data_IF_442576332536
#
_entry.id   IF_442576332536
#
_cell.length_a   1.000
_cell.length_b   1.000
_cell.length_c   1.000
_cell.angle_alpha   90.00
_cell.angle_beta   90.00
_cell.angle_gamma   90.00
#
_symmetry.space_group_name_H-M   'P 1'
#
loop_
_entity.id
_entity.type
_entity.pdbx_description
1 polymer ?
#
# COMPACT_ATOMS: atom_id res chain seq x y z
N UNK A 1 8.85 -18.82 -3.01
CA UNK A 1 8.47 -20.02 -1.80
C UNK A 1 7.84 -20.79 -2.62
N UNK A 2 6.43 -20.47 -3.02
CA UNK A 2 5.03 -20.89 -3.78
C UNK A 2 5.68 -21.78 -5.03
N UNK A 3 6.75 -21.13 -5.97
CA UNK A 3 7.00 -21.65 -6.89
C UNK A 3 8.21 -22.95 -6.47
N UNK A 4 8.76 -22.97 -5.74
CA UNK A 4 9.25 -24.43 -5.38
C UNK A 4 8.50 -25.52 -4.72
N UNK A 5 7.24 -24.99 -4.07
CA UNK A 5 6.49 -25.72 -3.34
C UNK A 5 5.68 -26.43 -4.59
N UNK A 6 5.04 -25.63 -6.06
CA UNK A 6 5.00 -26.19 -6.90
C UNK A 6 5.42 -26.93 -7.54
N UNK A 7 7.01 -26.57 -7.81
CA UNK A 7 7.81 -27.39 -8.44
C UNK A 7 7.85 -28.94 -8.24
N UNK A 8 7.93 -29.04 -6.37
CA UNK A 8 8.05 -29.96 -5.82
C UNK A 8 7.09 -31.15 -6.27
N UNK A 9 5.73 -30.23 -6.27
CA UNK A 9 4.35 -31.32 -6.60
C UNK A 9 4.48 -31.77 -7.89
N UNK A 10 4.68 -30.70 -8.82
CA UNK A 10 5.04 -31.52 -10.20
C UNK A 10 6.21 -32.54 -10.50
N UNK A 11 7.45 -32.23 -9.75
CA UNK A 11 8.16 -33.51 -9.63
C UNK A 11 8.09 -34.51 -8.92
N UNK A 12 7.07 -34.85 -8.28
CA UNK A 12 6.45 -35.75 -7.22
C UNK A 12 5.53 -36.74 -7.89
N UNK A 13 4.36 -36.03 -8.89
CA UNK A 13 3.32 -36.02 -9.77
C UNK A 13 4.22 -37.10 -11.15
N UNK A 14 5.07 -36.54 -11.91
CA UNK A 14 5.79 -36.68 -12.67
C UNK A 14 6.82 -37.98 -12.22
N UNK A 15 7.29 -38.32 -11.00
CA UNK A 15 8.05 -39.79 -11.03
C UNK A 15 7.17 -40.94 -10.62
N UNK A 16 5.73 -40.35 -10.35
CA UNK A 16 4.26 -41.59 -10.25
C UNK A 16 4.31 -42.06 -11.36
N UNK A 17 3.84 -40.69 -12.39
CA UNK A 17 3.76 -41.01 -13.85
C UNK A 17 4.71 -41.96 -14.79
N UNK A 18 5.76 -41.72 -14.32
CA UNK A 18 7.51 -42.58 -15.07
C UNK A 18 7.27 -43.97 -14.60
N UNK A 19 6.74 -44.62 -13.62
CA UNK A 19 6.59 -45.91 -12.99
C UNK A 19 6.03 -46.47 -13.81
N UNK A 20 4.84 -45.65 -13.99
CA UNK A 20 3.85 -46.66 -15.18
C UNK A 20 3.82 -47.11 -16.27
N UNK A 21 5.08 -46.40 -17.08
CA UNK A 21 5.43 -47.25 -18.74
C UNK A 21 6.62 -47.66 -18.70
N UNK A 22 7.12 -48.71 -17.94
CA UNK A 22 8.35 -49.38 -17.81
C UNK A 22 7.77 -51.12 -17.12
N UNK A 23 7.98 -51.97 -18.57
CA UNK A 23 8.11 -53.30 -18.39
C UNK A 23 6.82 -54.15 -17.79
N UNK A 24 6.62 -55.28 -18.19
CA UNK A 24 5.79 -56.23 -18.12
C UNK A 24 6.34 -57.18 -17.16
N UNK A 25 6.08 -57.26 -16.15
CA UNK A 25 6.22 -58.52 -15.07
C UNK A 25 4.77 -58.63 -14.11
N UNK A 26 4.43 -59.20 -14.35
CA UNK A 26 3.15 -59.69 -13.08
C UNK A 26 2.96 -59.44 -11.79
N UNK A 27 2.96 -58.00 -11.27
CA UNK A 27 2.49 -57.66 -9.66
C UNK A 27 1.34 -56.35 -10.63
N UNK A 28 0.19 -56.66 -10.02
CA UNK A 28 -0.99 -55.95 -9.98
C UNK A 28 -0.07 -54.48 -9.68
N UNK A 29 -0.09 -53.25 -9.62
CA UNK A 29 -0.10 -51.93 -9.28
C UNK A 29 -1.62 -52.08 -8.76
N UNK A 30 -1.51 -51.65 -7.59
CA UNK A 30 -2.79 -51.10 -7.24
C UNK A 30 -3.47 -49.88 -6.92
N UNK A 31 -3.79 -50.04 -8.42
CA UNK A 31 -3.82 -48.28 -8.99
C UNK A 31 -5.38 -47.41 -8.25
N UNK A 32 -5.73 -48.33 -7.40
CA UNK A 32 -6.62 -48.00 -6.61
C UNK A 32 -5.80 -47.16 -4.79
N UNK A 33 -4.69 -47.32 -4.50
CA UNK A 33 -3.74 -47.18 -3.33
C UNK A 33 -2.75 -45.96 -4.18
N UNK A 34 -2.28 -46.17 -5.70
CA UNK A 34 -2.19 -44.92 -6.23
C UNK A 34 -2.90 -43.84 -6.60
N UNK A 35 -4.28 -43.98 -6.72
CA UNK A 35 -5.27 -43.00 -6.77
C UNK A 35 -5.08 -42.58 -5.33
N UNK A 36 -5.33 -42.92 -3.93
CA UNK A 36 -5.38 -42.51 -3.07
C UNK A 36 -3.81 -41.62 -2.70
N UNK A 37 -3.29 -42.20 -2.84
CA UNK A 37 -1.60 -41.73 -2.49
C UNK A 37 -1.62 -40.18 -3.04
N UNK A 38 -2.19 -40.09 -4.75
CA UNK A 38 -2.06 -38.75 -5.25
C UNK A 38 -3.47 -37.57 -4.38
N UNK A 39 -4.56 -38.67 -4.37
CA UNK A 39 -5.54 -37.69 -3.47
C UNK A 39 -4.86 -37.40 -2.41
N UNK A 40 -4.48 -37.59 -1.79
CA UNK A 40 -4.01 -37.35 -0.47
C UNK A 40 -3.02 -36.04 -0.88
N UNK A 41 -1.82 -35.79 -1.52
CA UNK A 41 -0.44 -35.46 -1.77
C UNK A 41 -1.45 -34.02 -2.66
N UNK A 42 -2.70 -34.16 -3.11
CA UNK A 42 -3.18 -32.90 -3.47
C UNK A 42 -4.03 -32.60 -2.14
N UNK A 43 -4.77 -33.15 -1.51
CA UNK A 43 -4.81 -32.17 -0.06
C UNK A 43 -4.10 -31.63 0.53
N UNK A 44 -2.93 -32.23 0.83
CA UNK A 44 -2.01 -31.90 1.45
C UNK A 44 -1.21 -30.20 0.63
N UNK A 45 -1.29 -30.93 -0.62
CA UNK A 45 -0.59 -29.26 -1.15
C UNK A 45 -2.03 -27.98 -1.02
N UNK A 46 -2.94 -28.47 -0.99
CA UNK A 46 -4.19 -27.14 -0.80
C UNK A 46 -4.11 -26.87 0.63
N UNK A 47 -3.92 -28.00 1.68
CA UNK A 47 -3.66 -27.24 2.64
C UNK A 47 -2.57 -26.52 2.88
N UNK A 48 -1.42 -26.44 2.69
CA UNK A 48 -0.14 -25.69 2.54
C UNK A 48 -0.47 -24.44 1.28
N UNK A 49 -0.90 -24.45 0.50
CA UNK A 49 -1.08 -23.20 0.01
C UNK A 49 -2.04 -21.90 0.83
N UNK A 50 -3.21 -22.92 1.26
CA UNK A 50 -4.60 -21.94 2.26
C UNK A 50 -4.02 -21.36 3.31
N UNK A 51 -2.48 -22.36 4.31
CA UNK A 51 -1.99 -21.67 5.55
C UNK A 51 -1.33 -20.70 5.12
N UNK A 52 -0.52 -20.89 4.04
CA UNK A 52 0.86 -19.65 3.47
C UNK A 52 -0.50 -18.31 3.03
N UNK A 53 -1.51 -18.71 2.13
CA UNK A 53 -2.27 -17.55 2.15
C UNK A 53 -2.70 -16.80 3.39
N UNK A 54 -3.33 -17.43 4.40
CA UNK A 54 -3.87 -16.72 5.16
C UNK A 54 -3.03 -16.24 5.98
N UNK A 55 -1.39 -16.75 6.15
CA UNK A 55 -0.43 -16.42 7.11
C UNK A 55 0.02 -14.82 6.40
N UNK A 56 -0.05 -14.80 5.09
CA UNK A 56 0.52 -13.83 4.54
C UNK A 56 -0.17 -12.66 4.51
N UNK A 57 -2.00 -12.58 4.32
CA UNK A 57 -2.55 -11.77 4.41
C UNK A 57 -2.59 -11.21 6.04
N UNK A 58 -2.36 -12.47 6.92
CA UNK A 58 -2.81 -11.55 8.65
C UNK A 58 -1.44 -11.31 8.88
N UNK A 59 0.05 -10.82 7.96
CA UNK A 59 0.82 -10.70 8.51
C UNK A 59 0.71 -8.74 7.75
N UNK A 60 0.13 -8.91 6.02
CA UNK A 60 0.14 -7.60 5.85
C UNK A 60 -0.90 -6.74 6.87
N UNK A 61 -2.14 -7.61 7.65
CA UNK A 61 -3.01 -6.71 8.43
C UNK A 61 -2.03 -6.13 9.94
N UNK A 62 -1.45 -7.03 9.93
CA UNK A 62 -0.31 -6.45 11.25
C UNK A 62 0.61 -5.22 11.09
N UNK A 63 1.39 -5.55 10.26
CA UNK A 63 2.11 -4.45 9.27
C UNK A 63 1.68 -3.11 9.45
N UNK A 64 0.00 -3.21 8.96
CA UNK A 64 -0.30 -1.74 8.74
C UNK A 64 -0.75 -1.15 9.97
N UNK A 65 -1.06 -2.32 10.42
CA UNK A 65 -1.40 -1.68 12.24
C UNK A 65 -0.06 -1.25 12.74
N UNK A 66 0.75 -1.36 12.62
CA UNK A 66 2.21 -1.06 13.23
C UNK A 66 1.99 0.31 12.48
N UNK A 67 2.24 0.48 11.31
CA UNK A 67 2.85 1.64 10.66
C UNK A 67 1.71 2.63 10.97
N UNK A 68 0.13 2.45 10.39
CA UNK A 68 -0.84 3.47 10.83
C UNK A 68 -0.85 4.03 11.90
N UNK A 69 -0.46 3.53 13.03
CA UNK A 69 -0.45 3.51 14.29
C UNK A 69 -2.30 2.92 15.24
N UNK A 70 -2.97 2.09 14.46
CA UNK A 70 -4.45 1.54 14.47
C UNK A 70 -4.18 0.68 15.53
N UNK A 71 -5.48 0.77 15.85
CA UNK A 71 -6.07 -0.79 16.81
C UNK A 71 -6.20 -2.43 16.40
N UNK A 72 -6.76 -2.08 15.24
CA UNK A 72 -6.74 -3.31 13.90
C UNK A 72 -6.81 -3.22 12.83
N UNK A 73 -6.57 -3.73 11.76
CA UNK A 73 -7.13 -3.73 10.16
C UNK A 73 -7.69 -4.48 9.92
N UNK A 74 -8.79 -4.36 8.74
CA UNK A 74 -9.24 -5.42 7.97
C UNK A 74 -8.88 -5.21 6.38
N UNK A 75 -8.98 -7.03 5.83
CA UNK A 75 -9.08 -6.36 4.29
C UNK A 75 -10.52 -6.34 3.79
N UNK A 76 -10.75 -5.28 2.76
CA UNK A 76 -12.02 -4.70 2.20
C UNK A 76 -11.45 -4.87 0.48
N UNK A 77 -12.22 -6.05 -0.29
CA UNK A 77 -12.59 -5.88 -1.77
C UNK A 77 -12.58 -4.66 -2.17
N UNK A 78 -11.36 -4.23 -3.26
CA UNK A 78 -11.69 -2.80 -4.18
C UNK A 78 -12.47 -2.46 -4.16
N UNK A 79 -13.97 -3.51 -4.53
CA UNK A 79 -15.44 -3.12 -5.22
C UNK A 79 -15.79 -2.40 -4.56
N UNK A 80 -15.89 -2.79 -3.00
CA UNK A 80 -16.48 -2.54 -1.87
C UNK A 80 -16.20 -0.88 -1.09
N UNK A 81 -15.57 -0.54 -1.51
CA UNK A 81 -14.14 0.79 -1.20
C UNK A 81 -14.98 2.18 -1.13
N UNK A 82 -15.50 2.36 -2.33
CA UNK A 82 -16.76 3.43 -2.49
C UNK A 82 -17.95 3.04 -1.98
N UNK A 83 -18.33 2.23 -1.78
CA UNK A 83 -19.46 2.52 -1.19
C UNK A 83 -19.47 2.26 0.46
N UNK A 84 -18.01 2.15 0.51
CA UNK A 84 -17.65 2.31 2.58
C UNK A 84 -17.53 3.68 2.70
N UNK A 85 -16.92 4.03 1.68
CA UNK A 85 -16.68 5.66 1.96
C UNK A 85 -17.53 6.15 1.82
N UNK A 86 -18.62 5.97 0.60
CA UNK A 86 -20.03 7.13 0.69
C UNK A 86 -20.57 6.89 2.14
N UNK A 87 -21.17 5.97 2.61
CA UNK A 87 -21.50 5.22 3.51
C UNK A 87 -21.10 6.12 5.10
N UNK A 88 -19.72 6.17 5.01
CA UNK A 88 -18.81 7.10 6.10
C UNK A 88 -19.25 8.43 5.82
N UNK A 89 -19.05 9.11 4.48
CA UNK A 89 -19.55 10.34 4.13
C UNK A 89 -20.80 10.73 4.48
N UNK A 90 -21.82 9.77 4.39
CA UNK A 90 -23.16 10.07 5.08
C UNK A 90 -23.57 10.31 6.11
N UNK A 91 -22.31 9.37 6.80
CA UNK A 91 -22.50 9.63 8.47
C UNK A 91 -21.61 10.64 9.18
N UNK A 92 -21.27 11.22 7.93
CA UNK A 92 -20.36 12.95 9.12
C UNK A 92 -19.04 12.72 8.80
N UNK A 93 -18.53 11.50 8.24
CA UNK A 93 -17.10 11.54 8.57
C UNK A 93 -16.12 12.38 7.01
N UNK A 94 -15.60 13.42 7.17
CA UNK A 94 -14.70 13.92 5.81
C UNK A 94 -13.01 12.84 5.91
N UNK A 95 -13.32 12.56 4.56
CA UNK A 95 -12.47 11.83 3.23
C UNK A 95 -11.29 12.96 3.43
N UNK A 96 -9.64 12.53 3.60
CA UNK A 96 -8.65 13.13 3.91
C UNK A 96 -7.75 13.02 3.00
N UNK A 97 -6.80 13.66 2.32
CA UNK A 97 -5.52 12.86 1.85
C UNK A 97 -4.33 13.03 2.36
N UNK A 98 -3.31 12.42 3.37
CA UNK A 98 -1.99 13.64 3.77
C UNK A 98 -1.29 14.67 2.97
N UNK A 99 -1.66 14.82 1.73
CA UNK A 99 -0.76 15.26 1.07
C UNK A 99 -2.13 15.69 -0.11
N UNK A 100 -2.61 17.31 -0.01
CA UNK A 100 -3.38 17.20 -1.27
C UNK A 100 -3.59 18.72 -1.93
N UNK A 101 -3.97 18.70 -2.90
CA UNK A 101 -4.20 20.26 -3.53
C UNK A 101 -3.28 20.30 -4.50
N UNK A 102 -3.11 21.56 -4.83
CA UNK A 102 -2.00 22.44 -6.03
C UNK A 102 -1.97 23.87 -5.81
N UNK A 103 -1.56 24.54 -5.26
CA UNK A 103 -0.57 23.95 -4.71
C UNK A 103 -0.41 22.97 -3.57
N UNK A 104 0.80 22.31 -3.10
CA UNK A 104 0.63 21.16 -2.35
C UNK A 104 0.07 21.20 -0.89
N UNK A 105 -0.56 21.08 -0.26
CA UNK A 105 -0.59 20.99 1.16
C UNK A 105 -0.51 20.26 1.70
N UNK A 106 -0.15 20.04 3.34
CA UNK A 106 0.07 18.97 4.33
C UNK A 106 -1.65 18.98 4.78
N UNK A 107 -2.79 18.05 5.32
CA UNK A 107 -3.93 18.26 5.59
C UNK A 107 -3.35 18.14 7.20
N UNK A 108 -4.14 18.93 8.15
CA UNK A 108 -3.96 19.16 9.41
C UNK A 108 -5.00 17.80 10.25
N UNK A 109 -4.45 16.62 9.94
CA UNK A 109 -5.32 15.15 10.61
C UNK A 109 -5.43 15.53 12.11
N UNK A 110 -4.23 15.87 12.91
CA UNK A 110 -4.07 15.74 14.29
C UNK A 110 -5.07 16.99 14.87
N UNK A 111 -4.95 17.91 14.04
CA UNK A 111 -6.02 19.65 14.66
C UNK A 111 -7.25 19.32 14.23
N UNK A 112 -7.37 18.78 13.18
CA UNK A 112 -8.63 18.36 12.68
C UNK A 112 -9.64 17.05 13.77
N UNK A 113 -9.07 16.06 13.83
CA UNK A 113 -8.98 14.91 14.09
C UNK A 113 -9.31 15.55 16.43
N UNK A 114 -8.53 16.84 17.03
CA UNK A 114 -8.75 17.55 17.91
C UNK A 114 -9.98 18.09 18.35
N UNK A 115 -10.35 18.72 17.27
CA UNK A 115 -11.53 19.78 16.98
C UNK A 115 -12.27 18.95 17.00
N UNK A 116 -12.75 17.64 16.61
CA UNK A 116 -14.02 16.62 17.12
C UNK A 116 -14.43 16.47 15.60
N UNK A 117 -13.26 16.62 14.72
CA UNK A 117 -14.28 15.73 12.78
C UNK A 117 -13.08 14.14 13.17
N UNK A 118 -14.39 13.71 12.48
CA UNK A 118 -14.89 12.05 12.05
C UNK A 118 -13.08 12.24 10.98
N UNK A 119 -12.65 11.45 10.75
CA UNK A 119 -11.58 11.37 9.57
C UNK A 119 -11.33 9.99 9.13
N UNK A 120 -11.48 9.77 8.02
CA UNK A 120 -10.68 8.40 7.00
C UNK A 120 -9.70 9.44 6.07
N UNK A 121 -8.44 8.80 6.17
CA UNK A 121 -7.30 9.32 5.81
C UNK A 121 -7.13 8.54 4.78
N UNK A 122 -7.07 8.71 3.61
CA UNK A 122 -6.83 7.93 2.18
C UNK A 122 -5.09 7.72 1.80
N UNK A 123 -4.62 6.90 2.38
CA UNK A 123 -3.08 6.98 2.45
C UNK A 123 -2.44 6.63 1.10
N UNK A 124 -3.17 5.44 0.08
CA UNK A 124 -2.80 4.95 -1.07
C UNK A 124 -1.99 5.75 -1.82
N UNK A 125 -2.06 7.32 -2.27
CA UNK A 125 -0.98 7.78 -2.64
C UNK A 125 0.20 8.34 -2.39
N UNK A 126 0.04 8.24 -1.37
CA UNK A 126 1.87 8.67 -0.62
C UNK A 126 2.38 7.41 0.36
N UNK A 127 1.64 6.25 0.68
CA UNK A 127 1.41 5.29 1.42
C UNK A 127 1.99 5.57 3.01
N UNK A 128 0.70 4.10 3.23
CA UNK A 128 1.10 3.98 4.75
C UNK A 128 2.39 4.56 5.36
N UNK A 129 3.42 4.42 4.90
CA UNK A 129 4.49 4.45 5.66
C UNK A 129 5.05 5.68 5.77
N UNK A 130 4.56 6.70 5.18
CA UNK A 130 4.73 7.95 5.19
C UNK A 130 3.49 8.68 6.71
N UNK A 131 2.48 7.97 6.68
CA UNK A 131 1.73 8.68 7.13
C UNK A 131 1.16 7.75 8.86
N UNK A 132 0.97 7.84 9.91
CA UNK A 132 0.89 6.77 11.13
C UNK A 132 -0.78 8.02 11.51
N UNK A 133 -1.86 7.65 10.28
CA UNK A 133 -3.20 8.42 10.76
C UNK A 133 -3.62 8.14 12.03
N UNK A 134 -3.70 6.92 11.90
CA UNK A 134 -4.45 6.01 13.14
C UNK A 134 -4.17 7.11 14.07
N UNK A 135 -2.69 7.18 14.68
CA UNK A 135 -2.17 8.10 15.26
C UNK A 135 -2.64 9.05 15.82
N UNK A 136 -2.49 9.86 14.44
CA UNK A 136 -2.59 11.64 14.58
C UNK A 136 -4.46 11.53 14.84
N UNK A 137 -5.06 10.62 14.87
CA UNK A 137 -6.29 10.88 15.07
C UNK A 137 -7.57 10.65 14.02
N UNK A 138 -7.59 10.13 13.03
CA UNK A 138 -7.99 9.36 12.24
C UNK A 138 -9.07 8.17 12.42
N UNK A 139 -9.80 8.11 11.96
CA UNK A 139 -10.68 7.11 12.80
C UNK A 139 -10.50 6.18 11.80
N UNK A 140 -9.92 5.96 10.43
CA UNK A 140 -9.74 5.18 9.76
C UNK A 140 -8.63 5.64 8.83
N UNK A 141 -7.89 5.15 8.02
CA UNK A 141 -6.75 4.86 7.34
C UNK A 141 -6.55 3.38 6.03
N UNK A 142 -6.87 3.93 4.83
CA UNK A 142 -6.96 3.33 4.00
C UNK A 142 -5.95 2.90 3.05
N UNK A 143 -5.34 1.83 2.60
CA UNK A 143 -3.81 1.99 2.02
C UNK A 143 -4.17 0.70 1.13
N UNK A 144 -3.05 0.33 0.18
CA UNK A 144 -3.13 -0.90 -0.62
C UNK A 144 -1.65 -1.22 -0.38
N UNK A 145 -1.63 -2.92 -0.72
CA UNK A 145 -0.96 -3.59 -0.96
C UNK A 145 -0.74 -4.35 -1.81
N UNK A 146 0.99 -4.64 -2.68
CA UNK A 146 0.76 -5.94 -3.55
C UNK A 146 0.52 -6.81 -3.34
N UNK A 147 0.94 -7.21 -2.12
CA UNK A 147 0.80 -8.82 -1.56
C UNK A 147 -0.49 -9.51 -1.91
N UNK A 148 -1.65 -8.34 -1.16
CA UNK A 148 -2.87 -8.74 -1.64
C UNK A 148 -4.13 -8.56 -3.11
N UNK A 149 -3.65 -8.38 -4.09
CA UNK A 149 -4.13 -7.41 -4.84
C UNK A 149 -5.69 -7.70 -5.12
N UNK A 150 -6.54 -6.50 -5.64
CA UNK A 150 -7.84 -6.82 -5.43
C UNK A 150 -8.63 -6.29 -3.98
N UNK A 151 -7.77 -6.20 -3.22
CA UNK A 151 -8.21 -5.42 -1.49
C UNK A 151 -7.28 -4.58 -1.39
N UNK A 152 -7.78 -3.72 -0.51
CA UNK A 152 -7.21 -2.17 0.76
C UNK A 152 -7.11 -3.02 1.96
N UNK A 153 -6.05 -2.73 2.52
CA UNK A 153 -6.02 -2.98 3.56
C UNK A 153 -6.93 -1.21 4.50
N UNK A 154 -7.67 -1.55 5.49
CA UNK A 154 -8.81 -0.50 6.51
C UNK A 154 -7.83 -0.78 7.94
N UNK A 155 -7.35 0.15 7.96
CA UNK A 155 -6.88 0.21 9.37
C UNK A 155 -8.15 0.69 10.33
N UNK A 156 -8.33 0.89 11.26
CA UNK A 156 -9.09 1.77 12.47
C UNK A 156 -8.80 1.71 13.56
N UNK A 157 -8.46 2.55 13.97
CA UNK A 157 -8.19 3.09 15.33
C UNK A 157 -8.22 2.94 16.44
N UNK A 158 -7.54 2.65 17.41
CA UNK A 158 -7.94 1.74 19.09
C UNK A 158 -9.18 1.95 19.42
N UNK A 159 -9.76 3.53 19.67
CA UNK A 159 -10.90 3.83 20.15
C UNK A 159 -12.04 3.80 18.66
N UNK A 160 -11.92 3.46 17.62
CA UNK A 160 -12.81 3.86 16.42
C UNK A 160 -14.18 4.14 17.06
N UNK A 161 -14.73 4.51 16.52
CA UNK A 161 -16.31 5.28 17.22
C UNK A 161 -17.01 3.59 16.31
N UNK A 162 -17.91 2.96 17.43
CA UNK A 162 -18.96 1.96 16.91
C UNK A 162 -19.20 1.66 15.78
N UNK A 163 -20.05 2.59 15.32
CA UNK A 163 -20.65 2.40 13.94
C UNK A 163 -19.81 2.75 12.71
N UNK A 164 -18.96 3.54 12.68
CA UNK A 164 -17.54 3.20 11.86
C UNK A 164 -16.72 1.66 11.65
N UNK A 165 -16.64 1.28 12.63
CA UNK A 165 -16.03 0.27 12.65
C UNK A 165 -17.14 -0.83 11.97
N UNK A 166 -17.95 -0.80 12.75
CA UNK A 166 -19.48 -1.94 12.16
C UNK A 166 -19.32 -1.79 10.84
N UNK A 167 -19.20 -0.35 10.07
CA UNK A 167 -19.28 0.11 8.93
C UNK A 167 -18.54 -1.13 8.01
N UNK A 168 -16.98 -1.13 8.49
CA UNK A 168 -15.78 -1.49 7.86
C UNK A 168 -15.67 -3.26 8.23
N UNK A 169 -16.30 -3.62 8.71
CA UNK A 169 -16.73 -4.97 9.36
C UNK A 169 -17.87 -5.76 8.46
N UNK A 170 -18.96 -5.03 7.81
CA UNK A 170 -19.69 -5.23 7.27
C UNK A 170 -18.97 -5.75 5.97
N UNK A 171 -18.03 -4.91 5.53
CA UNK A 171 -17.51 -4.90 3.94
C UNK A 171 -16.30 -5.59 4.12
N UNK A 172 -15.56 -6.35 5.11
CA UNK A 172 -14.62 -6.56 5.01
C UNK A 172 -14.44 -8.74 4.70
N UNK A 173 -13.74 -8.70 4.62
CA UNK A 173 -13.31 -10.07 4.24
C UNK A 173 -13.16 -10.90 5.37
N UNK A 174 -13.43 -12.68 4.83
CA UNK A 174 -11.92 -13.31 5.89
C UNK A 174 -10.62 -13.25 5.20
N UNK A 175 -9.44 -13.44 6.42
CA UNK A 175 -8.29 -13.48 5.49
C UNK A 175 -7.88 -15.06 5.26
N UNK A 176 -9.06 -15.57 5.25
CA UNK A 176 -8.91 -17.10 4.35
C UNK A 176 -9.51 -16.90 3.24
N UNK A 177 -9.97 -16.35 2.73
CA UNK A 177 -10.79 -15.80 1.47
C UNK A 177 -10.07 -14.63 0.20
N UNK A 178 -8.77 -14.40 1.16
CA UNK A 178 -8.05 -13.21 0.07
C UNK A 178 -7.47 -13.99 -0.67
N UNK A 179 -6.93 -13.68 -1.96
CA UNK A 179 -5.83 -14.12 -2.84
C UNK A 179 -4.59 -13.26 -2.82
N UNK A 180 -3.93 -13.69 -2.72
CA UNK A 180 -2.50 -13.51 -2.20
C UNK A 180 -1.60 -13.49 -3.17
N UNK A 181 -0.91 -12.52 -3.90
CA UNK A 181 0.26 -12.97 -4.89
C UNK A 181 1.39 -13.49 -4.44
N UNK A 182 2.09 -13.60 -5.26
CA UNK A 182 3.23 -15.24 -5.24
C UNK A 182 4.37 -14.26 -5.45
N UNK A 183 4.09 -12.91 -6.09
CA UNK A 183 5.39 -11.72 -6.58
C UNK A 183 4.87 -10.17 -5.42
N UNK A 184 3.73 -10.06 -5.02
CA UNK A 184 3.36 -9.32 -4.29
C UNK A 184 4.75 -8.59 -2.79
N UNK A 185 5.15 -9.61 -2.22
CA UNK A 185 5.98 -8.92 -1.49
C UNK A 185 7.11 -8.68 -2.18
N UNK A 186 7.82 -8.68 -3.25
CA UNK A 186 9.17 -8.44 -3.60
C UNK A 186 8.42 -6.67 -4.35
N UNK A 187 7.25 -7.26 -5.09
CA UNK A 187 6.69 -5.44 -5.65
C UNK A 187 5.95 -4.36 -4.28
N UNK A 188 5.74 -5.05 -3.51
CA UNK A 188 5.77 -4.42 -1.99
C UNK A 188 6.84 -3.60 -1.53
N UNK A 189 7.77 -4.54 -1.57
CA UNK A 189 9.25 -3.84 -0.82
C UNK A 189 9.80 -2.70 -2.09
N UNK A 190 10.09 -3.32 -2.57
CA UNK A 190 10.32 -2.33 -4.32
C UNK A 190 9.50 -1.11 -4.55
N UNK A 191 8.30 -0.98 -4.48
CA UNK A 191 7.09 0.16 -4.33
C UNK A 191 7.93 0.78 -3.16
N UNK A 192 7.80 0.38 -1.87
CA UNK A 192 8.16 0.82 -0.56
C UNK A 192 9.77 2.00 -0.70
N UNK A 193 10.49 1.00 -1.32
CA UNK A 193 12.06 1.87 -1.68
C UNK A 193 12.07 2.73 -2.90
N UNK A 194 11.19 2.52 -3.51
CA UNK A 194 11.07 3.50 -4.77
C UNK A 194 10.46 5.01 -4.23
N UNK A 195 9.08 4.60 -3.46
CA UNK A 195 8.49 5.78 -2.70
C UNK A 195 9.65 6.92 -2.14
N UNK A 196 10.40 5.83 -1.35
CA UNK A 196 11.33 6.62 -0.28
C UNK A 196 12.28 7.30 -1.29
N UNK A 197 12.63 6.91 -2.37
CA UNK A 197 14.18 7.17 -2.76
C UNK A 197 13.33 8.33 -3.75
N UNK A 198 11.80 8.49 -4.48
CA UNK A 198 11.10 9.33 -4.93
C UNK A 198 11.18 10.65 -3.68
N UNK A 199 10.48 10.94 -2.34
CA UNK A 199 10.52 11.35 -1.76
C UNK A 199 12.14 12.34 -1.53
N UNK A 200 13.34 11.12 -1.59
CA UNK A 200 14.50 11.75 -1.35
C UNK A 200 14.93 12.80 -2.60
N UNK A 201 14.64 12.39 -3.63
CA UNK A 201 14.88 13.34 -4.56
C UNK A 201 14.02 14.20 -4.90
N UNK A 202 12.52 14.15 -4.57
CA UNK A 202 11.85 15.47 -4.24
C UNK A 202 12.40 16.64 -3.25
N UNK A 203 13.15 16.37 -2.27
CA UNK A 203 14.08 17.17 -1.32
C UNK A 203 15.11 17.88 -1.85
N UNK A 204 15.62 17.25 -2.74
CA UNK A 204 16.46 17.80 -3.66
C UNK A 204 15.70 18.97 -4.74
N UNK A 205 15.37 18.15 -5.74
CA UNK A 205 14.87 18.73 -6.76
C UNK A 205 14.20 19.80 -6.31
N UNK A 206 12.98 20.08 -5.17
CA UNK A 206 12.67 21.57 -4.57
C UNK A 206 13.26 22.29 -3.84
N UNK A 207 14.70 21.85 -2.76
CA UNK A 207 15.82 22.47 -2.81
C UNK A 207 16.52 23.35 -4.07
N UNK A 208 16.77 22.59 -5.18
CA UNK A 208 17.29 23.31 -6.34
C UNK A 208 16.19 24.11 -6.76
N UNK A 209 14.69 24.20 -7.22
CA UNK A 209 13.69 25.09 -8.03
C UNK A 209 13.59 26.17 -7.02
N UNK A 210 13.83 26.10 -5.90
CA UNK A 210 13.86 27.01 -4.32
C UNK A 210 14.87 28.08 -4.99
N UNK A 211 15.55 27.86 -5.50
CA UNK A 211 17.57 28.77 -5.99
C UNK A 211 17.49 28.75 -7.50
N UNK A 212 16.39 28.64 -8.41
CA UNK A 212 16.37 28.27 -9.59
C UNK A 212 15.82 30.17 -10.13
N UNK A 213 16.31 30.64 -11.06
CA UNK A 213 16.64 32.32 -11.48
C UNK A 213 15.07 32.52 -12.15
N UNK A 214 14.26 31.33 -12.65
CA UNK A 214 13.07 31.52 -13.05
C UNK A 214 11.99 30.67 -12.75
N UNK A 215 11.85 30.27 -11.11
CA UNK A 215 11.10 29.84 -10.95
C UNK A 215 10.96 31.12 -9.12
N UNK A 216 9.58 31.35 -9.45
CA UNK A 216 8.89 32.41 -8.49
C UNK A 216 8.59 32.17 -6.91
N UNK A 217 7.71 30.56 -6.73
CA UNK A 217 7.88 30.13 -5.71
C UNK A 217 7.39 28.49 -5.44
N UNK A 218 8.00 28.30 -4.67
CA UNK A 218 7.81 26.27 -4.86
C UNK A 218 6.94 26.01 -3.29
N UNK A 219 6.40 25.35 -3.63
CA UNK A 219 5.61 24.99 -2.40
C UNK A 219 6.51 23.22 -2.30
N UNK A 220 6.44 22.75 -1.29
CA UNK A 220 7.34 21.27 -0.78
C UNK A 220 7.26 20.85 0.68
N UNK A 221 6.11 20.29 1.27
CA UNK A 221 6.36 20.56 2.91
C UNK A 221 7.88 19.86 3.25
N UNK A 222 8.76 19.46 2.82
CA UNK A 222 9.93 19.54 3.19
C UNK A 222 10.79 20.72 3.17
N UNK A 223 10.66 21.52 2.87
CA UNK A 223 11.28 22.89 2.25
C UNK A 223 10.82 23.70 4.33
N UNK A 224 11.87 24.13 4.61
CA UNK A 224 12.00 25.19 6.02
C UNK A 224 11.05 26.47 5.38
N UNK A 225 11.03 26.97 4.14
CA UNK A 225 10.10 27.93 3.94
C UNK A 225 8.83 27.78 3.17
N UNK A 226 8.20 26.14 3.57
CA UNK A 226 6.77 26.25 3.31
C UNK A 226 6.09 26.22 4.31
N UNK A 227 4.93 27.10 4.03
CA UNK A 227 4.39 27.54 5.20
C UNK A 227 3.57 25.79 5.76
N UNK A 228 3.39 24.70 5.29
CA UNK A 228 3.22 23.16 5.68
C UNK A 228 4.34 22.77 6.67
N UNK A 229 5.50 23.35 6.49
CA UNK A 229 6.93 22.18 7.62
C UNK A 229 6.55 21.74 8.18
N UNK A 230 6.01 22.57 9.54
CA UNK A 230 6.07 22.72 10.92
C UNK A 230 5.17 21.18 10.95
N UNK A 231 4.11 21.50 9.98
CA UNK A 231 2.94 20.40 10.21
C UNK A 231 3.01 19.23 9.53
N UNK A 232 3.97 19.34 8.22
CA UNK A 232 4.74 17.91 7.37
C UNK A 232 5.59 17.43 8.67
N UNK A 233 6.58 17.96 9.75
CA UNK A 233 7.43 17.16 10.44
C UNK A 233 7.01 16.90 11.78
N UNK A 234 5.44 17.27 11.69
CA UNK A 234 4.77 16.67 13.09
C UNK A 234 3.90 15.92 13.17
N UNK A 235 3.75 15.27 11.21
CA UNK A 235 2.44 14.46 11.16
C UNK A 235 3.27 13.58 9.89
N UNK A 236 4.20 13.72 9.37
CA UNK A 236 4.83 12.84 8.65
C UNK A 236 5.81 12.32 9.07
N UNK A 237 6.24 11.07 8.20
CA UNK A 237 7.27 9.73 9.19
C UNK A 237 7.93 10.01 7.99
N UNK A 238 9.38 9.52 8.01
CA UNK A 238 10.20 9.11 6.61
C UNK A 238 10.47 9.56 5.73
N UNK A 239 9.90 10.75 5.39
CA UNK A 239 10.07 12.15 4.63
C UNK A 239 8.72 12.86 4.00
N UNK A 240 8.51 13.37 2.68
CA UNK A 240 7.23 14.57 2.88
C UNK A 240 6.94 14.04 1.90
N UNK A 241 7.15 12.78 0.91
CA UNK A 241 6.34 12.53 -0.47
C UNK A 241 7.12 13.48 -1.66
N UNK A 242 6.49 12.99 -2.36
CA UNK A 242 7.07 13.08 -3.51
C UNK A 242 6.83 14.17 -4.79
N UNK A 243 5.45 14.68 -4.20
CA UNK A 243 4.90 15.67 -5.00
C UNK A 243 5.62 17.44 -4.47
N UNK A 244 5.90 17.85 -5.47
CA UNK A 244 6.16 19.90 -5.03
C UNK A 244 5.31 20.52 -6.55
N UNK A 245 5.03 21.29 -6.12
CA UNK A 245 4.15 22.37 -6.70
C UNK A 245 5.14 23.77 -6.83
N UNK A 246 5.07 24.45 -8.45
CA UNK A 246 6.02 25.24 -8.69
C UNK A 246 6.03 26.30 -9.42
N UNK A 247 5.98 27.74 -9.08
CA UNK A 247 5.34 28.92 -10.01
C UNK A 247 6.86 29.49 -11.05
N UNK A 248 6.87 29.62 -11.97
CA UNK A 248 7.49 30.64 -13.03
C UNK A 248 6.92 31.61 -12.78
N UNK A 249 8.18 32.92 -13.12
CA UNK A 249 8.35 33.86 -13.28
C UNK A 249 7.68 34.76 -14.40
N UNK A 250 7.27 33.97 -15.53
CA UNK A 250 6.82 34.58 -16.36
C UNK A 250 5.49 33.95 -16.64
N UNK A 251 5.13 32.96 -15.16
CA UNK A 251 3.52 32.58 -15.77
C UNK A 251 3.10 33.09 -13.82
N UNK A 252 3.05 34.30 -13.11
CA UNK A 252 2.58 34.40 -12.50
C UNK A 252 1.00 34.17 -11.81
N UNK A 253 0.79 32.82 -10.84
CA UNK A 253 -0.29 32.39 -10.47
C UNK A 253 -0.71 30.94 -11.14
N UNK A 254 0.13 30.61 -12.00
CA UNK A 254 0.29 29.63 -12.55
C UNK A 254 1.01 28.30 -11.45
N UNK A 255 0.33 27.62 -11.21
CA UNK A 255 1.06 26.47 -10.25
C UNK A 255 1.16 25.09 -11.40
N UNK A 256 2.42 24.76 -11.41
CA UNK A 256 2.74 23.48 -11.98
C UNK A 256 3.27 22.36 -10.91
N UNK A 257 2.48 21.18 -11.15
CA UNK A 257 2.90 20.46 -10.42
C UNK A 257 4.19 19.45 -11.19
N UNK A 258 5.04 18.93 -10.34
CA UNK A 258 6.27 18.21 -10.51
C UNK A 258 5.97 16.99 -9.59
N UNK A 259 6.07 15.94 -10.03
CA UNK A 259 6.00 14.59 -9.10
C UNK A 259 7.43 13.60 -9.30
N UNK A 260 8.47 13.70 -8.16
CA UNK A 260 9.68 13.34 -8.82
C UNK A 260 9.12 11.89 -8.81
N UNK A 261 10.10 11.32 -9.01
CA UNK A 261 10.51 9.08 -9.60
C UNK A 261 11.45 8.84 -8.66
N UNK A 262 11.81 7.45 -7.96
CA UNK A 262 13.39 6.85 -8.06
C UNK A 262 14.36 6.87 -8.35
N UNK A 263 14.49 8.31 -9.93
CA UNK A 263 15.65 8.30 -10.35
C UNK A 263 16.33 9.49 -9.65
N UNK A 264 17.72 9.50 -10.11
CA UNK A 264 18.32 9.79 -9.33
C UNK A 264 17.95 11.36 -9.49
N UNK A 265 18.45 11.94 -8.49
CA UNK A 265 17.20 13.76 -8.36
C UNK A 265 18.60 14.38 -9.31
N UNK A 266 19.61 14.43 -9.62
CA UNK A 266 20.49 14.98 -10.64
C UNK A 266 19.57 15.03 -12.22
N UNK A 267 19.40 13.69 -12.51
CA UNK A 267 19.09 13.56 -13.85
C UNK A 267 17.94 14.03 -13.77
N UNK A 268 16.48 14.02 -13.05
CA UNK A 268 15.56 14.81 -12.54
C UNK A 268 15.77 16.07 -13.17
N UNK A 269 16.65 16.87 -12.30
CA UNK A 269 17.20 18.33 -12.41
C UNK A 269 17.28 18.45 -13.96
N UNK A 270 18.18 17.60 -14.77
CA UNK A 270 18.63 18.02 -16.06
C UNK A 270 17.69 17.71 -16.83
N UNK A 271 16.76 17.05 -16.69
CA UNK A 271 15.42 17.13 -17.67
C UNK A 271 14.83 17.97 -17.29
N UNK A 272 14.25 18.49 -16.11
CA UNK A 272 13.73 19.62 -15.85
C UNK A 272 14.04 20.99 -16.20
N UNK A 273 15.25 21.36 -16.46
CA UNK A 273 16.29 22.19 -17.06
C UNK A 273 16.35 22.08 -18.63
N UNK A 274 15.74 20.69 -19.17
CA UNK A 274 15.41 20.78 -20.78
C UNK A 274 13.92 21.33 -21.29
N UNK A 275 13.35 20.94 -20.14
CA UNK A 275 11.85 21.13 -20.32
C UNK A 275 11.30 22.68 -20.66
N UNK A 276 12.33 23.48 -19.90
CA UNK A 276 11.88 24.78 -19.59
C UNK A 276 12.85 25.64 -20.72
#
# INVERSE_FOLDING_TARGET
MLSALVKKASDKVQVTGSAAAGENSGGAVDVTQTASDVMQTASDVAQTVTDVVTQTATNVVAEYVKMTGAGRARLVPVSYVDELLATLVSGGVTVVEPLAGVPVEVCDIKGRAAAGELLVADVRTIGAEFSPACRLGAEIAVAEDARVPGYVVVCMRKCCIPWVAEAVEAKACSTDDVTVSATGAEEQASARVSRHAASDAAQVVATFLACHPRVEAVRYPGLKTDPSFARATSQLVGGFGPYMDYMWRESPGEWHRFTATDEDARTQIINFERLG
#
